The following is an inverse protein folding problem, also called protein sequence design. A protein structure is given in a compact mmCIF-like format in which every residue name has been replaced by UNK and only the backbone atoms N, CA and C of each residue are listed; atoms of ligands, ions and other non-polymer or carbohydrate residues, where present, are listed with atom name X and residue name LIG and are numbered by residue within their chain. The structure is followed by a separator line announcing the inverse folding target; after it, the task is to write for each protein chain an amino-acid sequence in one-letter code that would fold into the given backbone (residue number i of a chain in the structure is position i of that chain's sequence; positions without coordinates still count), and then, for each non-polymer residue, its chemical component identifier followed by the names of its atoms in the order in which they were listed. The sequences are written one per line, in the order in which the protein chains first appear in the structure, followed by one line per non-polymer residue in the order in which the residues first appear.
data_IF_431203578723
#
_entry.id   IF_431203578723
#
_cell.length_a   1.000
_cell.length_b   1.000
_cell.length_c   1.000
_cell.angle_alpha   90.00
_cell.angle_beta   90.00
_cell.angle_gamma   90.00
#
_symmetry.space_group_name_H-M   'P 1'
#
loop_
_entity.id
_entity.type
_entity.pdbx_description
1 polymer ?
#
# COMPACT_ATOMS: atom_id res chain seq x y z
N UNK A 1 -12.51 -7.14 9.90
CA UNK A 1 -12.97 -5.15 10.33
C UNK A 1 -14.91 -5.26 9.76
N UNK A 2 -15.21 -3.91 10.70
CA UNK A 2 -16.52 -3.80 9.33
C UNK A 2 -16.08 -3.24 8.10
N UNK A 3 -17.25 -3.41 7.25
CA UNK A 3 -17.13 -2.43 6.11
C UNK A 3 -18.08 -1.02 6.38
N UNK A 4 -17.40 0.19 6.02
CA UNK A 4 -18.32 1.28 5.84
C UNK A 4 -19.60 1.52 5.17
N UNK A 5 -20.62 1.86 5.80
CA UNK A 5 -21.95 1.83 5.30
C UNK A 5 -22.09 2.19 4.15
N UNK A 6 -21.33 3.66 3.89
CA UNK A 6 -20.89 4.42 2.47
C UNK A 6 -20.63 3.30 1.29
N UNK A 7 -19.42 2.42 1.31
CA UNK A 7 -18.79 1.47 0.85
C UNK A 7 -19.84 0.54 -0.02
N UNK A 8 -20.24 0.04 0.91
CA UNK A 8 -22.18 -0.41 0.69
C UNK A 8 -23.28 0.14 0.07
N UNK A 9 -23.22 1.21 0.14
CA UNK A 9 -24.07 1.68 -0.51
C UNK A 9 -23.93 2.15 -1.59
N UNK A 10 -22.13 2.07 -2.49
CA UNK A 10 -21.79 2.20 -3.45
C UNK A 10 -21.81 0.97 -4.17
N UNK A 11 -21.40 0.19 -3.44
CA UNK A 11 -21.35 -1.22 -3.95
C UNK A 11 -22.86 -1.76 -4.41
N UNK A 12 -24.06 -1.49 -3.84
CA UNK A 12 -24.96 -1.64 -4.65
C UNK A 12 -25.53 -0.62 -5.53
N UNK A 13 -25.09 0.47 -6.05
CA UNK A 13 -25.22 1.44 -6.62
C UNK A 13 -24.42 1.20 -8.02
N UNK A 14 -23.19 0.33 -7.66
CA UNK A 14 -22.38 -0.27 -9.03
C UNK A 14 -23.23 -1.54 -9.53
N UNK A 15 -23.73 -2.50 -8.47
CA UNK A 15 -24.12 -3.70 -9.07
C UNK A 15 -25.24 -3.11 -9.74
N UNK A 16 -26.24 -2.17 -9.86
CA UNK A 16 -27.37 -1.70 -10.12
C UNK A 16 -26.95 -1.25 -11.57
N UNK A 17 -26.04 -0.65 -12.03
CA UNK A 17 -24.78 -0.16 -12.91
C UNK A 17 -24.94 -0.67 -13.69
N UNK A 18 -24.48 -1.72 -13.02
CA UNK A 18 -23.89 -2.82 -14.24
C UNK A 18 -24.63 -4.05 -14.54
N UNK A 19 -25.54 -4.15 -13.12
CA UNK A 19 -27.26 -4.76 -14.24
C UNK A 19 -27.52 -4.68 -15.21
N UNK A 20 -27.48 -2.70 -15.49
CA UNK A 20 -28.53 -2.26 -16.93
C UNK A 20 -27.33 -2.52 -17.98
N UNK A 21 -26.09 -3.01 -17.88
CA UNK A 21 -25.18 -2.94 -19.08
C UNK A 21 -24.66 -4.37 -19.31
N UNK A 22 -24.73 -5.33 -18.34
CA UNK A 22 -23.87 -6.59 -18.39
C UNK A 22 -24.36 -7.18 -16.49
N UNK A 23 -25.86 -7.92 -17.11
CA UNK A 23 -26.34 -8.30 -16.07
C UNK A 23 -25.63 -9.64 -15.42
N UNK A 24 -25.32 -10.39 -16.23
CA UNK A 24 -24.42 -11.56 -15.60
C UNK A 24 -23.06 -11.02 -14.78
N UNK A 25 -22.87 -10.17 -14.87
CA UNK A 25 -21.38 -9.28 -13.86
C UNK A 25 -21.62 -8.90 -12.97
N UNK A 26 -23.27 -8.15 -12.87
CA UNK A 26 -23.72 -7.31 -11.62
C UNK A 26 -23.29 -8.06 -10.32
N UNK A 27 -23.68 -8.93 -10.04
CA UNK A 27 -23.13 -9.37 -8.43
C UNK A 27 -21.69 -9.97 -8.35
N UNK A 28 -21.17 -10.03 -9.77
CA UNK A 28 -19.37 -10.16 -9.22
C UNK A 28 -18.94 -8.77 -9.06
N UNK A 29 -19.52 -7.70 -10.04
CA UNK A 29 -18.80 -6.31 -9.78
C UNK A 29 -19.26 -5.42 -8.12
N UNK A 30 -20.22 -5.90 -7.84
CA UNK A 30 -20.31 -5.45 -5.98
C UNK A 30 -19.48 -6.65 -5.51
N UNK A 31 -19.00 -7.93 -5.25
CA UNK A 31 -18.42 -8.64 -4.48
C UNK A 31 -16.83 -8.18 -4.94
N UNK A 32 -16.60 -8.07 -6.02
CA UNK A 32 -15.15 -7.37 -5.99
C UNK A 32 -14.50 -6.50 -5.55
N UNK A 33 -15.68 -5.40 -6.03
CA UNK A 33 -15.37 -4.19 -5.21
C UNK A 33 -14.99 -4.14 -3.61
N UNK A 34 -15.96 -5.01 -2.69
CA UNK A 34 -15.84 -5.26 -1.53
C UNK A 34 -15.05 -6.11 -0.41
N UNK A 35 -14.50 -6.92 -1.83
CA UNK A 35 -13.56 -7.40 -1.51
C UNK A 35 -12.22 -7.27 -0.65
N UNK A 36 -11.49 -6.11 -1.32
CA UNK A 36 -10.47 -5.80 -0.39
C UNK A 36 -10.19 -5.39 0.89
N UNK A 37 -11.82 -4.32 1.33
CA UNK A 37 -11.77 -3.93 2.59
C UNK A 37 -12.58 -5.52 3.58
N UNK A 38 -12.92 -6.08 2.62
CA UNK A 38 -13.38 -7.49 3.65
C UNK A 38 -12.45 -8.22 4.23
N UNK A 39 -11.84 -8.70 3.17
CA UNK A 39 -11.08 -9.75 3.57
C UNK A 39 -9.03 -9.53 4.00
N UNK A 40 -8.70 -8.14 3.51
CA UNK A 40 -7.30 -8.04 3.35
C UNK A 40 -6.43 -6.74 3.86
N UNK A 41 -7.75 -6.00 4.42
CA UNK A 41 -7.61 -5.42 4.92
C UNK A 41 -7.33 -5.48 6.96
N UNK A 42 -6.15 -5.05 7.36
CA UNK A 42 -6.55 -5.20 9.18
C UNK A 42 -6.13 -3.78 9.70
N UNK A 43 -7.37 -3.52 11.04
CA UNK A 43 -6.85 -2.99 11.76
C UNK A 43 -5.40 -3.18 12.27
N UNK A 44 -4.35 -2.25 12.70
CA UNK A 44 -3.14 -2.45 13.63
C UNK A 44 -3.50 -2.14 14.92
N UNK A 45 -2.58 -2.56 16.03
CA UNK A 45 -2.86 -2.25 17.63
C UNK A 45 -2.57 -0.67 17.88
N UNK A 46 -1.54 0.11 16.81
CA UNK A 46 -1.71 1.15 16.87
C UNK A 46 -2.41 1.95 15.70
N UNK A 47 -3.73 1.89 15.38
CA UNK A 47 -4.59 2.36 14.71
C UNK A 47 -4.23 2.70 13.28
N UNK A 48 -3.02 2.15 12.87
CA UNK A 48 -3.05 2.04 11.42
C UNK A 48 -3.04 1.11 10.83
N UNK A 49 -3.61 0.88 9.47
CA UNK A 49 -4.14 -0.60 8.75
C UNK A 49 -2.79 -0.92 7.83
N UNK A 50 -3.01 -2.11 7.67
CA UNK A 50 -2.02 -3.24 7.29
C UNK A 50 -3.33 -3.82 6.20
N UNK A 51 -2.50 -4.39 5.17
CA UNK A 51 -3.00 -4.86 3.64
C UNK A 51 -2.41 -5.76 3.33
N UNK A 52 -2.99 -7.14 3.52
CA UNK A 52 -2.41 -8.19 2.56
C UNK A 52 -2.45 -8.26 1.45
N UNK A 53 -1.39 -8.77 0.58
CA UNK A 53 -1.33 -8.47 -0.58
C UNK A 53 -1.15 -9.65 -1.03
N UNK A 54 -2.49 -10.19 -1.57
CA UNK A 54 -2.43 -11.94 -2.41
C UNK A 54 -2.32 -13.17 -1.04
N UNK A 55 -1.95 -14.39 -0.90
CA UNK A 55 -1.57 -14.88 -0.35
C UNK A 55 -0.95 -15.81 0.32
N UNK A 56 0.28 -14.51 0.63
CA UNK A 56 1.27 -14.15 1.53
C UNK A 56 0.79 -13.53 2.43
N UNK A 57 1.00 -13.69 3.60
CA UNK A 57 0.83 -12.54 4.80
C UNK A 57 1.15 -11.68 5.13
N UNK A 58 1.76 -10.72 4.05
CA UNK A 58 2.56 -9.31 4.18
C UNK A 58 1.95 -8.64 3.37
N UNK A 59 2.41 -7.59 3.53
CA UNK A 59 2.44 -5.94 2.60
C UNK A 59 3.35 -6.00 1.60
N UNK A 60 3.20 -5.72 0.53
CA UNK A 60 3.92 -4.98 -0.73
C UNK A 60 3.52 -3.57 -0.82
N UNK A 61 4.58 -2.68 -1.01
CA UNK A 61 3.66 -1.59 -0.92
C UNK A 61 3.39 -1.46 -2.15
N UNK A 62 3.54 -1.67 -3.67
CA UNK A 62 3.27 -1.80 -4.86
C UNK A 62 1.49 -1.88 -4.63
N UNK A 63 1.07 -3.34 -4.38
CA UNK A 63 -0.06 -4.22 -4.15
C UNK A 63 -1.00 -3.35 -3.39
N UNK A 64 -0.28 -3.27 -2.29
CA UNK A 64 -1.33 -2.28 -1.28
C UNK A 64 -1.89 -1.13 -1.87
N UNK A 65 -0.70 -0.25 -2.14
CA UNK A 65 -1.52 1.20 -3.01
C UNK A 65 -2.46 1.06 -3.97
N UNK A 66 -2.65 -0.30 -4.79
CA UNK A 66 -3.17 -0.78 -6.25
C UNK A 66 -4.33 -1.01 -5.76
N UNK A 67 -4.16 -1.65 -4.51
CA UNK A 67 -5.61 -2.31 -3.97
C UNK A 67 -6.50 -1.20 -3.23
N UNK A 68 -6.06 -0.01 -2.52
CA UNK A 68 -6.17 1.18 -1.95
C UNK A 68 -6.92 1.95 -2.84
N UNK A 69 -6.37 1.80 -4.27
CA UNK A 69 -6.55 3.11 -4.97
C UNK A 69 -8.33 3.37 -5.41
N UNK A 70 -8.83 2.24 -5.50
CA UNK A 70 -10.48 2.54 -6.24
C UNK A 70 -11.25 3.32 -4.89
N UNK A 71 -10.90 3.08 -3.82
CA UNK A 71 -12.07 3.40 -2.60
C UNK A 71 -11.29 4.82 -2.05
N UNK A 72 -10.30 5.40 -2.84
CA UNK A 72 -9.90 7.24 -2.45
C UNK A 72 -10.97 7.80 -2.81
N UNK A 73 -11.68 7.91 -4.01
CA UNK A 73 -13.03 8.81 -3.77
C UNK A 73 -14.08 8.60 -2.84
N UNK A 74 -14.26 7.53 -2.00
CA UNK A 74 -15.07 7.48 -1.10
C UNK A 74 -14.56 7.86 -0.18
N UNK A 75 -13.13 8.80 0.43
CA UNK A 75 -12.70 9.72 1.31
C UNK A 75 -13.67 10.90 1.57
N UNK A 76 -14.48 11.11 -0.08
CA UNK A 76 -14.81 12.35 0.24
C UNK A 76 -16.40 12.33 1.35
N UNK A 77 -17.19 10.92 1.25
CA UNK A 77 -18.04 10.58 1.81
C UNK A 77 -17.66 9.69 3.23
N UNK A 78 -16.82 9.12 3.14
CA UNK A 78 -16.79 8.39 4.19
C UNK A 78 -15.56 9.10 5.53
N UNK A 79 -15.69 9.41 6.21
CA UNK A 79 -14.46 9.54 7.57
C UNK A 79 -13.82 8.29 7.66
N UNK A 80 -14.66 7.26 7.96
CA UNK A 80 -13.75 5.55 8.59
C UNK A 80 -13.17 5.21 6.81
N UNK A 81 -13.59 5.56 5.40
CA UNK A 81 -12.70 5.12 4.61
C UNK A 81 -11.60 6.03 4.43
N UNK A 82 -11.11 7.09 4.97
CA UNK A 82 -10.26 8.32 5.33
C UNK A 82 -9.07 7.59 5.79
N UNK A 83 -9.59 7.79 7.25
CA UNK A 83 -8.70 6.37 8.34
C UNK A 83 -7.72 5.64 7.67
N UNK A 84 -9.03 4.70 6.90
CA UNK A 84 -8.21 3.76 6.45
C UNK A 84 -7.15 3.71 5.82
N UNK A 85 -7.07 4.96 4.72
CA UNK A 85 -6.08 4.80 3.96
C UNK A 85 -4.74 5.86 4.55
N UNK A 86 -5.19 6.95 5.59
CA UNK A 86 -4.32 7.38 5.93
C UNK A 86 -3.36 6.62 7.07
N UNK A 87 -4.19 5.52 7.35
CA UNK A 87 -3.38 4.45 8.40
C UNK A 87 -2.47 3.60 7.77
N UNK A 88 -2.96 3.77 6.07
CA UNK A 88 -1.94 2.81 5.40
C UNK A 88 -0.76 3.61 4.70
N UNK A 89 -1.44 5.09 4.48
CA UNK A 89 0.13 5.95 4.40
C UNK A 89 0.62 5.87 5.77
N UNK A 90 0.67 6.13 6.71
CA UNK A 90 1.46 6.02 8.43
C UNK A 90 2.67 4.81 7.86
N UNK A 91 1.37 3.55 7.38
CA UNK A 91 2.35 2.34 7.44
C UNK A 91 3.55 2.34 6.50
N UNK A 92 3.20 2.81 5.08
CA UNK A 92 4.00 2.84 4.11
C UNK A 92 5.28 4.05 4.62
N UNK A 93 4.85 4.84 5.48
CA UNK A 93 5.51 5.77 5.82
C UNK A 93 6.88 5.19 7.05
N UNK A 94 6.66 4.57 7.81
CA UNK A 94 6.87 3.76 8.71
C UNK A 94 7.89 2.40 8.21
N UNK A 95 7.67 1.92 6.79
CA UNK A 95 8.36 0.74 5.97
C UNK A 95 9.63 1.27 5.45
N UNK A 96 8.77 2.24 4.43
CA UNK A 96 10.10 2.87 3.54
C UNK A 96 11.17 3.82 4.44
N UNK A 97 10.62 4.50 5.64
CA UNK A 97 12.08 4.93 6.65
C UNK A 97 12.66 3.83 7.25
N UNK A 98 12.23 2.46 7.42
CA UNK A 98 12.53 1.52 7.84
C UNK A 98 13.71 1.22 7.46
N UNK A 99 13.24 1.07 5.70
CA UNK A 99 14.50 0.22 4.91
C UNK A 99 13.54 0.26 3.27
N UNK A 100 14.04 1.76 2.71
CA UNK A 100 13.83 1.98 1.40
C UNK A 100 14.15 0.91 0.29
N UNK A 101 14.89 0.15 0.77
CA UNK A 101 15.28 -0.97 -0.57
C UNK A 101 14.78 -2.30 0.01
N UNK A 102 13.72 -2.53 0.64
CA UNK A 102 12.53 -3.47 0.82
C UNK A 102 11.23 -3.53 0.14
N UNK A 103 10.75 -4.30 -0.48
CA UNK A 103 9.20 -4.27 -0.95
C UNK A 103 8.06 -4.64 -0.43
N UNK A 104 8.75 -5.76 1.08
CA UNK A 104 7.03 -6.03 1.53
C UNK A 104 7.60 -6.46 2.42
N UNK A 105 7.04 -6.36 3.66
CA UNK A 105 7.05 -6.45 5.42
C UNK A 105 5.53 -6.84 5.59
N UNK A 106 5.89 -7.08 7.42
CA UNK A 106 5.49 -8.26 7.77
C UNK A 106 4.40 -6.90 9.00
N UNK A 107 3.39 -7.20 9.22
CA UNK A 107 2.54 -6.53 10.02
C UNK A 107 3.16 -6.27 11.39
N UNK A 108 3.81 -7.01 12.23
CA UNK A 108 4.43 -6.74 13.24
C UNK A 108 6.04 -7.56 12.87
N UNK A 109 6.97 -7.26 14.02
CA UNK A 109 8.24 -7.57 14.07
C UNK A 109 8.06 -9.28 14.34
N UNK A 110 8.45 -9.77 13.18
CA UNK A 110 8.52 -11.07 13.20
C UNK A 110 9.52 -12.16 12.08
N UNK A 111 10.32 -12.91 12.93
CA UNK A 111 11.71 -14.03 12.67
C UNK A 111 11.34 -14.58 11.12
N UNK A 112 9.93 -14.43 10.97
CA UNK A 112 9.47 -15.73 9.61
C UNK A 112 9.50 -14.25 8.51
N UNK A 113 10.75 -14.46 7.36
CA UNK A 113 10.70 -13.48 6.54
C UNK A 113 11.64 -14.97 4.62
N UNK A 114 11.66 -13.76 4.03
CA UNK A 114 12.56 -14.80 2.94
C UNK A 114 13.60 -14.87 2.67
N UNK A 115 14.39 -15.30 4.20
CA UNK A 115 16.11 -15.36 4.85
C UNK A 115 16.88 -15.74 4.12
N UNK A 116 16.48 -16.33 2.61
CA UNK A 116 17.65 -16.79 1.32
C UNK A 116 18.23 -16.06 1.08
N UNK A 117 17.53 -14.35 0.38
CA UNK A 117 18.61 -13.84 -0.53
C UNK A 117 18.91 -12.31 -0.06
N UNK A 118 19.22 -12.28 1.56
CA UNK A 118 19.46 -10.73 1.99
C UNK A 118 19.58 -10.64 3.26
N UNK A 119 20.86 -9.86 4.11
CA UNK A 119 20.86 -9.38 5.17
C UNK A 119 19.47 -8.30 5.32
N UNK A 120 18.57 -8.70 6.33
CA UNK A 120 17.98 -7.96 6.79
C UNK A 120 18.47 -6.87 8.01
N UNK A 121 17.37 -5.66 7.73
CA UNK A 121 17.97 -5.13 8.47
C UNK A 121 16.82 -4.81 10.07
N UNK A 122 16.17 -5.78 9.92
CA UNK A 122 15.04 -5.77 10.87
C UNK A 122 13.60 -7.35 10.75
N UNK A 123 13.21 -7.29 11.38
CA UNK A 123 12.14 -8.49 11.22
C UNK A 123 10.76 -8.01 11.10
N UNK A 124 10.91 -7.09 10.73
CA UNK A 124 9.53 -6.32 9.97
C UNK A 124 9.60 -6.45 8.39
N UNK A 125 10.57 -6.65 7.72
CA UNK A 125 11.01 -7.05 6.25
C UNK A 125 10.40 -8.25 6.42
N UNK A 126 9.76 -9.03 5.24
CA UNK A 126 9.30 -9.82 4.22
C UNK A 126 10.33 -10.14 3.30
N UNK A 127 10.04 -9.13 2.89
CA UNK A 127 11.19 -9.12 1.25
C UNK A 127 12.18 -8.04 1.16
N UNK A 128 13.49 -8.16 0.83
CA UNK A 128 14.22 -6.79 0.32
C UNK A 128 14.63 -6.85 -0.64
N UNK A 129 13.91 -6.49 -1.49
CA UNK A 129 14.37 -5.95 -3.03
C UNK A 129 13.76 -4.73 -3.35
N UNK A 130 14.73 -4.18 -4.06
CA UNK A 130 14.96 -3.17 -4.59
C UNK A 130 13.82 -2.96 -5.90
N UNK A 131 12.81 -2.62 -5.81
CA UNK A 131 11.53 -1.76 -6.54
C UNK A 131 11.46 -0.70 -6.98
N UNK A 132 11.83 0.30 -7.81
CA UNK A 132 11.58 1.49 -7.92
C UNK A 132 9.74 1.98 -7.91
N UNK A 133 9.35 1.00 -8.90
CA UNK A 133 7.67 0.89 -8.98
C UNK A 133 7.10 0.89 -7.41
N UNK A 134 7.59 0.07 -6.50
CA UNK A 134 7.17 0.29 -4.98
C UNK A 134 7.47 1.18 -4.49
N UNK A 135 8.31 2.73 -4.05
CA UNK A 135 8.55 3.56 -3.70
C UNK A 135 7.42 4.27 -4.18
N UNK A 136 7.56 4.52 -5.89
CA UNK A 136 6.38 4.94 -6.32
C UNK A 136 4.87 5.07 -6.30
N UNK A 137 4.58 4.04 -6.11
CA UNK A 137 3.49 3.26 -5.65
C UNK A 137 2.90 3.98 -4.07
N UNK A 138 4.27 4.41 -3.17
CA UNK A 138 4.11 4.82 -2.11
C UNK A 138 3.82 6.70 -2.09
N UNK A 139 4.32 7.01 -3.06
CA UNK A 139 4.20 8.69 -3.67
C UNK A 139 2.92 8.68 -4.10
N UNK A 140 2.14 7.38 -4.94
CA UNK A 140 0.95 7.60 -5.65
C UNK A 140 -0.24 7.94 -4.70
N UNK A 141 -0.21 6.72 -3.96
CA UNK A 141 -0.95 6.72 -2.53
C UNK A 141 -1.54 7.84 -1.84
N UNK A 142 -0.16 8.79 -1.52
CA UNK A 142 0.07 10.10 -0.87
C UNK A 142 -0.96 10.99 -2.03
N UNK A 143 -0.21 11.13 -3.11
CA UNK A 143 -0.69 12.27 -3.86
C UNK A 143 -2.23 11.60 -4.47
N UNK A 144 -2.43 10.59 -4.67
CA UNK A 144 -4.17 10.21 -5.15
C UNK A 144 -4.89 10.56 -3.63
N UNK A 145 -4.86 10.26 -2.38
CA UNK A 145 -5.48 10.67 -1.58
C UNK A 145 -5.79 12.26 -1.26
N UNK A 146 -4.31 13.37 -1.08
CA UNK A 146 -4.83 14.16 -1.23
C UNK A 146 -5.25 15.12 -2.06
N UNK A 147 -5.12 14.70 -3.66
CA UNK A 147 -6.08 15.18 -4.64
C UNK A 147 -7.23 14.76 -4.61
N UNK A 148 -7.78 14.19 -4.11
CA UNK A 148 -9.40 13.48 -3.50
C UNK A 148 -9.68 14.53 -2.57
N UNK A 149 -9.63 14.31 -1.76
CA UNK A 149 -9.84 15.26 -0.14
C UNK A 149 -9.21 16.30 0.48
N UNK A 150 -7.42 16.85 -0.73
CA UNK A 150 -7.37 18.03 0.00
C UNK A 150 -6.73 18.47 1.81
N UNK A 151 -6.78 17.10 2.49
CA UNK A 151 -6.29 16.65 3.92
C UNK A 151 -4.99 16.72 3.74
N UNK A 152 -4.43 17.99 4.03
CA UNK A 152 -3.20 18.38 4.70
C UNK A 152 -2.70 18.15 6.19
N UNK A 153 -3.50 17.19 6.91
CA UNK A 153 -3.54 16.49 8.03
C UNK A 153 -2.25 14.75 7.44
N UNK A 154 -2.37 14.76 6.89
CA UNK A 154 -1.51 13.39 6.53
C UNK A 154 -0.09 14.11 6.05
N UNK A 155 0.72 15.46 5.72
CA UNK A 155 1.58 15.99 6.03
C UNK A 155 2.67 15.92 7.66
N UNK A 156 2.79 14.47 7.70
CA UNK A 156 3.30 14.50 8.92
C UNK A 156 5.04 14.64 8.85
N UNK A 157 5.56 14.37 10.05
CA UNK A 157 7.49 14.53 9.52
C UNK A 157 7.53 12.50 9.34
N UNK A 158 6.90 11.87 9.64
CA UNK A 158 6.90 10.79 9.16
C UNK A 158 6.92 10.46 7.76
N UNK A 159 5.78 11.14 6.78
CA UNK A 159 5.99 11.27 5.89
C UNK A 159 6.95 11.93 5.37
N UNK A 160 7.25 12.94 5.86
CA UNK A 160 8.28 14.12 5.12
C UNK A 160 9.77 13.33 5.15
N UNK A 161 10.00 12.13 6.54
CA UNK A 161 11.38 11.39 5.81
C UNK A 161 11.21 10.01 5.13
N UNK A 162 9.89 9.70 4.88
CA UNK A 162 9.49 8.87 4.06
C UNK A 162 10.31 9.38 2.71
N UNK A 163 9.01 10.30 2.11
CA UNK A 163 9.84 11.31 0.81
C UNK A 163 11.03 11.47 0.62
N UNK A 164 11.75 12.23 1.83
CA UNK A 164 13.59 12.48 1.61
C UNK A 164 14.13 10.95 1.48
N UNK A 165 13.64 10.23 2.36
CA UNK A 165 14.48 8.81 1.76
C UNK A 165 13.97 8.16 0.92
N UNK A 166 13.06 8.39 -0.54
CA UNK A 166 12.58 7.72 -1.95
C UNK A 166 13.46 8.93 -2.26
N UNK A 167 13.59 10.27 -2.27
CA UNK A 167 14.61 10.88 -3.22
C UNK A 167 16.03 10.50 -3.04
N UNK A 168 16.27 10.29 -1.90
CA UNK A 168 17.89 10.20 -1.38
C UNK A 168 17.89 8.77 -2.66
N UNK A 169 16.95 7.54 -2.21
CA UNK A 169 17.56 6.50 -2.72
C UNK A 169 17.18 6.39 -4.67
N UNK A 170 16.44 7.05 -5.02
CA UNK A 170 16.59 7.41 -6.47
C UNK A 170 17.65 7.86 -6.62
N UNK A 171 18.26 9.04 -5.99
CA UNK A 171 19.36 9.70 -6.74
C UNK A 171 20.93 8.82 -6.16
N UNK A 172 20.66 7.87 -5.38
CA UNK A 172 22.08 7.46 -4.82
C UNK A 172 21.77 6.17 -6.04
N UNK A 173 20.81 5.03 -6.69
CA UNK A 173 20.69 4.31 -7.64
C UNK A 173 20.91 4.89 -9.06
N UNK A 174 20.65 6.55 -9.45
CA UNK A 174 20.90 6.98 -10.83
C UNK A 174 22.54 6.83 -11.01
N UNK A 175 23.18 6.83 -9.47
CA UNK A 175 24.62 7.29 -10.17
C UNK A 175 25.14 5.71 -10.07
N UNK A 176 24.80 4.76 -9.91
CA UNK A 176 25.26 3.68 -10.13
C UNK A 176 26.52 3.42 -11.69
N UNK A 177 26.54 4.28 -12.33
CA UNK A 177 27.80 3.97 -13.16
C UNK A 177 29.03 4.05 -12.80
N UNK A 178 29.26 4.39 -11.74
CA UNK A 178 30.78 3.89 -11.34
C UNK A 178 31.20 2.77 -10.15
N UNK A 179 30.19 2.23 -9.86
CA UNK A 179 30.43 1.26 -8.78
C UNK A 179 29.80 -0.47 -9.59
N UNK A 180 29.44 -0.37 -11.11
CA UNK A 180 29.44 -1.41 -12.35
C UNK A 180 30.15 -3.16 -11.42
N UNK A 181 30.89 -2.83 -10.93
CA UNK A 181 31.59 -4.00 -10.92
C UNK A 181 31.39 -5.42 -9.99
N UNK A 182 30.72 -4.88 -9.07
CA UNK A 182 30.23 -6.19 -7.99
C UNK A 182 28.81 -6.69 -7.47
N UNK A 183 27.65 -5.89 -8.39
CA UNK A 183 26.66 -6.27 -7.40
C UNK A 183 25.59 -6.29 -9.35
N UNK A 184 26.15 -7.18 -10.55
CA UNK A 184 24.46 -7.40 -10.78
C UNK A 184 23.37 -8.62 -10.17
N UNK A 185 22.47 -7.48 -10.27
CA UNK A 185 20.97 -8.39 -10.00
C UNK A 185 21.38 -10.10 -10.23
N UNK A 186 21.09 -10.90 -9.58
CA UNK A 186 21.58 -12.52 -10.12
C UNK A 186 19.36 -12.36 -10.46
N UNK A 187 19.29 -11.68 -11.70
CA UNK A 187 18.09 -12.53 -12.07
C UNK A 187 18.33 -13.83 -12.65
N UNK A 188 17.75 -14.66 -11.63
CA UNK A 188 17.41 -16.16 -11.57
C UNK A 188 16.25 -16.75 -11.57
#
# INVERSE_FOLDING_TARGET
MNIPKELLEYADKLEQKTQKTYPALAPLAKRCYLNTIETTVKECENGDYFVITGDIPALWLRDSAAQLRPYIPQCTESSEMCEIIKGVIRRHAFYVSLDPYSNAFNETAHPEAHKDDTDFSSDYIWERKYEVDSLCASVFLVSDYYDATGDKSIFTPELHTMLEKIVDTFTKEQNQKRHRRNRLCRLS
#
